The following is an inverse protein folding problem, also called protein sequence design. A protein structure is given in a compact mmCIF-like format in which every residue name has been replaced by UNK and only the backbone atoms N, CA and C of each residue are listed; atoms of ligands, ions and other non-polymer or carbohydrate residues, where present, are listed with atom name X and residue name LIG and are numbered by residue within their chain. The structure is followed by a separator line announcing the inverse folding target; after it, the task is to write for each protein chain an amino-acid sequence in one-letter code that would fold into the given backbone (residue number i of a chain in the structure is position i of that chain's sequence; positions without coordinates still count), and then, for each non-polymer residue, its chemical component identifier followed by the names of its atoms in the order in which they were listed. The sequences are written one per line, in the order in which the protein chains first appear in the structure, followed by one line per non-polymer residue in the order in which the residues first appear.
data_IF_760836324289
#
_entry.id   IF_760836324289
#
_cell.length_a   1.000
_cell.length_b   1.000
_cell.length_c   1.000
_cell.angle_alpha   90.00
_cell.angle_beta   90.00
_cell.angle_gamma   90.00
#
_symmetry.space_group_name_H-M   'P 1'
#
loop_
_entity.id
_entity.type
_entity.pdbx_description
1 polymer ?
#
# COMPACT_ATOMS: atom_id res chain seq x y z
N UNK A 1 5.14 -20.98 -21.78
CA UNK A 1 4.18 -19.78 -21.80
C UNK A 1 4.78 -18.78 -20.25
N UNK A 2 6.15 -18.51 -20.49
CA UNK A 2 6.56 -17.65 -19.68
C UNK A 2 5.53 -16.55 -18.70
N UNK A 3 4.79 -16.66 -18.20
CA UNK A 3 3.81 -15.90 -17.46
C UNK A 3 4.10 -14.50 -16.99
N UNK A 4 4.14 -13.44 -17.28
CA UNK A 4 4.84 -12.40 -17.21
C UNK A 4 4.51 -12.27 -15.62
N UNK A 5 5.46 -11.38 -14.77
CA UNK A 5 5.62 -11.08 -13.41
C UNK A 5 4.28 -10.36 -13.06
N UNK A 6 3.35 -10.98 -12.01
CA UNK A 6 2.19 -10.01 -11.84
C UNK A 6 2.71 -8.81 -11.17
N UNK A 7 2.05 -8.02 -11.33
CA UNK A 7 1.98 -6.70 -10.26
C UNK A 7 2.06 -7.10 -9.07
N UNK A 8 2.99 -6.46 -7.43
CA UNK A 8 3.01 -7.18 -6.21
C UNK A 8 1.76 -5.94 -5.64
N UNK A 9 1.28 -6.27 -5.10
CA UNK A 9 0.26 -5.63 -4.01
C UNK A 9 0.97 -6.04 -2.71
N UNK A 10 1.34 -4.87 -2.46
CA UNK A 10 2.01 -4.86 -1.06
C UNK A 10 0.83 -4.32 0.27
N UNK A 11 0.72 -4.71 1.24
CA UNK A 11 -0.13 -4.17 2.62
C UNK A 11 1.23 -3.93 3.09
N UNK A 12 1.15 -2.56 3.75
CA UNK A 12 1.79 -2.17 4.85
C UNK A 12 1.12 -2.17 6.17
N UNK A 13 1.71 -3.50 6.31
CA UNK A 13 1.25 -4.43 8.16
C UNK A 13 1.60 -3.14 9.20
N UNK A 14 1.09 -2.80 10.14
CA UNK A 14 1.63 -1.96 11.42
C UNK A 14 0.82 -2.42 12.27
N UNK A 15 1.31 -2.49 13.80
CA UNK A 15 0.56 -2.84 14.78
C UNK A 15 -0.72 -2.19 14.68
N UNK A 16 -0.96 -1.28 14.76
CA UNK A 16 -2.44 -0.52 14.91
C UNK A 16 -3.11 -0.57 13.42
N UNK A 17 -2.93 -1.37 12.47
CA UNK A 17 -4.19 -1.93 11.22
C UNK A 17 -3.95 -3.12 11.13
N UNK A 18 -3.90 -3.88 12.21
CA UNK A 18 -4.05 -5.58 12.08
C UNK A 18 -5.17 -6.58 11.94
N UNK A 19 -6.51 -5.34 11.72
CA UNK A 19 -7.48 -5.86 11.79
C UNK A 19 -8.01 -5.06 9.80
N UNK A 20 -7.16 -4.43 9.16
CA UNK A 20 -7.25 -3.79 8.11
C UNK A 20 -6.99 -5.08 6.69
N UNK A 21 -5.91 -5.89 7.26
CA UNK A 21 -5.51 -7.13 6.62
C UNK A 21 -6.16 -8.24 6.10
N UNK A 22 -6.52 -8.93 7.10
CA UNK A 22 -7.75 -9.69 7.08
C UNK A 22 -8.69 -9.23 5.60
N UNK A 23 -9.90 -8.24 6.01
CA UNK A 23 -10.80 -7.60 5.02
C UNK A 23 -10.20 -7.34 4.01
N UNK A 24 -9.06 -6.59 3.60
CA UNK A 24 -8.75 -6.63 2.33
C UNK A 24 -8.35 -7.92 1.73
N UNK A 25 -7.93 -9.07 2.15
CA UNK A 25 -7.55 -9.96 1.65
C UNK A 25 -9.40 -10.88 1.10
N UNK A 26 -9.77 -10.35 2.03
CA UNK A 26 -11.12 -10.89 1.76
C UNK A 26 -12.34 -10.49 0.68
N UNK A 27 -12.13 -9.39 0.54
CA UNK A 27 -12.22 -8.55 -0.80
C UNK A 27 -11.33 -8.99 -1.80
N UNK A 28 -10.05 -9.30 -2.21
CA UNK A 28 -9.24 -9.50 -3.30
C UNK A 28 -9.28 -10.88 -3.71
N UNK A 29 -9.85 -11.83 -2.31
CA UNK A 29 -10.22 -12.90 -3.03
C UNK A 29 -11.33 -12.93 -3.41
N UNK A 30 -12.64 -12.68 -2.92
CA UNK A 30 -13.66 -12.11 -3.79
C UNK A 30 -13.91 -11.82 -5.15
N UNK A 31 -12.98 -10.67 -5.32
CA UNK A 31 -13.02 -10.15 -6.55
C UNK A 31 -12.23 -11.22 -7.58
N UNK A 32 -11.55 -12.21 -7.05
CA UNK A 32 -10.77 -13.04 -7.93
C UNK A 32 -9.38 -12.60 -8.56
N UNK A 33 -8.63 -11.35 -8.27
CA UNK A 33 -7.96 -10.97 -8.31
C UNK A 33 -6.01 -11.60 -8.35
N UNK A 34 -5.92 -12.67 -8.00
CA UNK A 34 -5.21 -13.68 -8.67
C UNK A 34 -4.07 -13.70 -9.43
N UNK A 35 -5.28 -13.21 -10.36
CA UNK A 35 -4.76 -13.53 -12.14
C UNK A 35 -3.98 -11.54 -12.18
N UNK A 36 -3.85 -11.10 -11.49
CA UNK A 36 -3.54 -9.92 -12.09
C UNK A 36 -2.50 -9.59 -10.81
N UNK A 37 -2.65 -9.60 -9.83
CA UNK A 37 -1.47 -9.59 -8.62
C UNK A 37 -1.17 -10.39 -8.05
N UNK A 38 0.54 -10.40 -7.29
CA UNK A 38 0.67 -11.03 -5.63
C UNK A 38 0.44 -10.58 -4.41
N UNK A 39 -0.38 -10.61 -3.73
CA UNK A 39 -0.50 -10.14 -2.46
C UNK A 39 0.24 -10.47 -1.70
N UNK A 40 1.19 -9.62 -0.64
CA UNK A 40 2.20 -9.47 0.19
C UNK A 40 1.43 -8.82 1.20
N UNK A 41 2.16 -9.06 2.76
CA UNK A 41 2.15 -8.16 3.46
C UNK A 41 3.52 -8.10 3.98
N UNK A 42 3.44 -6.22 3.74
CA UNK A 42 5.11 -5.42 4.16
C UNK A 42 4.98 -4.90 5.43
N UNK A 43 6.02 -6.08 6.67
CA UNK A 43 5.91 -5.62 7.82
C UNK A 43 7.42 -4.42 8.06
N UNK A 44 8.32 -4.22 7.19
CA UNK A 44 9.34 -3.45 7.41
C UNK A 44 9.63 -2.59 6.85
N UNK A 45 10.47 -1.39 6.24
CA UNK A 45 11.21 -0.86 5.64
C UNK A 45 12.22 -1.48 4.74
N UNK A 46 12.69 -2.43 4.76
CA UNK A 46 13.41 -3.39 4.45
C UNK A 46 13.26 -4.05 3.50
N UNK A 47 11.54 -4.77 4.14
CA UNK A 47 11.08 -5.51 2.70
C UNK A 47 10.81 -4.72 1.81
N UNK A 48 10.19 -3.21 2.01
CA UNK A 48 9.65 -2.15 1.00
C UNK A 48 10.48 -1.89 -0.08
N UNK A 49 11.76 -2.03 0.64
CA UNK A 49 13.35 -1.64 0.07
C UNK A 49 13.49 -2.91 -1.51
N UNK A 50 13.20 -3.89 -0.58
CA UNK A 50 13.32 -5.56 -1.69
C UNK A 50 12.84 -5.41 -2.71
N UNK A 51 11.03 -4.93 -2.52
CA UNK A 51 9.66 -5.18 -3.42
C UNK A 51 10.76 -4.05 -4.32
N UNK A 52 11.23 -2.69 -4.28
CA UNK A 52 11.28 -1.75 -5.00
C UNK A 52 12.60 -2.56 -5.89
N UNK A 53 13.59 -3.57 -5.52
CA UNK A 53 14.22 -3.89 -6.19
C UNK A 53 14.42 -4.92 -7.31
N UNK A 54 12.81 -5.51 -7.09
CA UNK A 54 12.25 -7.00 -8.03
C UNK A 54 12.12 -6.56 -9.43
N UNK A 55 11.99 -4.81 -9.79
CA UNK A 55 11.87 -4.54 -10.96
C UNK A 55 10.44 -4.66 -11.81
N UNK A 56 9.62 -5.34 -10.82
CA UNK A 56 8.36 -5.62 -11.20
C UNK A 56 7.30 -4.87 -10.77
N UNK A 57 6.22 -4.06 -10.92
CA UNK A 57 5.51 -3.04 -11.28
C UNK A 57 4.98 -3.57 -9.26
N UNK A 58 4.84 -2.40 -8.60
CA UNK A 58 4.46 -2.79 -7.21
C UNK A 58 3.48 -1.48 -6.95
N UNK A 59 2.43 -1.74 -5.68
CA UNK A 59 1.77 -0.96 -5.27
C UNK A 59 1.35 -1.16 -4.20
N UNK A 60 1.70 -0.42 -3.31
CA UNK A 60 1.91 -0.56 -1.63
C UNK A 60 0.89 0.49 -1.62
N UNK A 61 0.21 -0.30 -0.67
CA UNK A 61 -0.78 0.24 0.37
C UNK A 61 -0.68 0.31 1.71
N UNK A 62 -1.19 1.21 2.45
CA UNK A 62 -1.21 1.77 3.47
C UNK A 62 -2.30 2.05 4.24
N UNK A 63 -2.69 1.94 5.34
CA UNK A 63 -4.04 2.13 5.64
C UNK A 63 -3.76 2.43 7.77
N UNK A 64 -4.10 3.36 7.77
CA UNK A 64 -4.01 4.66 8.82
C UNK A 64 -4.96 5.51 9.27
N UNK A 65 -4.59 5.96 10.96
CA UNK A 65 -5.68 6.44 11.34
C UNK A 65 -4.57 7.98 11.86
N UNK A 66 -5.09 8.85 11.69
CA UNK A 66 -4.89 10.49 11.84
C UNK A 66 -4.32 10.31 12.95
N UNK A 67 -3.78 9.73 14.00
CA UNK A 67 -2.54 9.87 14.94
C UNK A 67 -1.53 9.33 14.26
N UNK A 68 -1.74 8.17 13.64
CA UNK A 68 -0.08 7.73 12.61
C UNK A 68 0.08 8.78 12.07
N UNK A 69 -0.43 9.59 10.84
CA UNK A 69 -0.38 10.49 9.90
C UNK A 69 1.54 10.82 10.05
N UNK A 70 1.95 11.73 11.18
CA UNK A 70 3.34 12.06 11.66
C UNK A 70 4.22 10.94 10.96
N UNK A 71 3.97 9.68 11.62
CA UNK A 71 5.09 8.96 11.64
C UNK A 71 5.00 8.09 9.71
N UNK A 72 4.09 8.00 9.34
CA UNK A 72 3.60 7.15 7.81
C UNK A 72 4.29 8.88 6.81
N UNK A 73 4.19 9.86 7.42
CA UNK A 73 4.71 10.72 6.33
C UNK A 73 6.16 10.47 6.40
N UNK A 74 7.05 10.26 7.68
CA UNK A 74 8.43 9.92 7.63
C UNK A 74 8.67 9.23 7.66
N UNK A 75 7.95 7.61 7.09
CA UNK A 75 8.17 6.90 6.57
C UNK A 75 7.62 6.90 4.96
N UNK A 76 7.01 7.61 4.47
CA UNK A 76 7.09 7.86 3.01
C UNK A 76 7.68 8.47 2.46
N UNK A 77 8.64 9.35 3.14
CA UNK A 77 9.43 10.19 3.06
C UNK A 77 10.92 9.53 2.79
N UNK A 78 11.15 8.53 3.22
CA UNK A 78 12.28 7.09 3.19
C UNK A 78 12.18 6.53 2.16
N UNK A 79 11.02 6.01 1.84
CA UNK A 79 10.34 5.22 0.87
C UNK A 79 10.60 6.13 -0.70
N UNK A 80 9.97 7.37 -1.00
CA UNK A 80 10.73 7.95 -1.93
C UNK A 80 11.32 8.65 -1.98
N UNK A 81 12.35 8.52 -0.60
CA UNK A 81 14.20 8.74 -1.18
C UNK A 81 14.30 7.56 -2.27
N UNK A 82 13.55 6.72 -2.03
CA UNK A 82 14.49 5.20 -3.00
C UNK A 82 13.16 5.05 -3.91
N UNK A 83 12.22 5.93 -4.22
CA UNK A 83 11.63 5.32 -5.43
C UNK A 83 12.19 5.15 -7.23
N UNK A 84 10.87 4.27 -7.49
CA UNK A 84 11.42 3.59 -8.69
C UNK A 84 9.95 4.25 -9.94
N UNK A 85 9.86 4.43 -10.81
CA UNK A 85 8.84 4.61 -11.70
C UNK A 85 7.50 3.62 -11.65
N UNK A 86 8.34 2.28 -10.85
CA UNK A 86 7.17 1.45 -11.17
C UNK A 86 6.96 1.13 -9.58
N UNK A 87 6.79 1.72 -8.58
CA UNK A 87 6.47 2.09 -7.17
C UNK A 87 5.51 2.97 -7.21
N UNK A 88 4.17 2.38 -6.97
CA UNK A 88 2.97 3.66 -6.38
C UNK A 88 2.54 3.46 -4.88
N UNK A 89 1.98 4.46 -4.47
CA UNK A 89 1.91 4.28 -2.92
C UNK A 89 0.23 4.75 -3.09
N UNK A 90 -0.63 3.96 -2.27
CA UNK A 90 -1.94 3.83 -2.09
C UNK A 90 -2.14 4.25 -0.19
N UNK A 91 -2.89 4.99 -0.29
CA UNK A 91 -3.27 5.15 0.92
C UNK A 91 -5.23 5.25 1.33
N UNK A 92 -5.34 4.39 2.74
CA UNK A 92 -6.67 4.39 2.61
C UNK A 92 -7.09 4.17 4.40
N UNK A 93 -8.19 3.98 4.76
CA UNK A 93 -8.02 3.62 6.64
C UNK A 93 -8.99 5.73 6.86
N UNK A 94 -9.45 5.95 7.89
CA UNK A 94 -9.56 6.79 8.71
C UNK A 94 -9.08 8.26 7.90
N UNK A 95 -7.83 8.14 8.24
CA UNK A 95 -7.22 9.41 8.00
C UNK A 95 -7.18 9.89 6.70
N UNK A 96 -7.34 8.92 5.23
CA UNK A 96 -7.35 8.86 3.80
C UNK A 96 -8.75 9.28 3.66
N UNK A 97 -9.71 8.97 5.06
CA UNK A 97 -11.04 9.40 4.38
C UNK A 97 -11.25 10.82 4.77
N UNK A 98 -10.99 11.08 6.04
CA UNK A 98 -10.99 12.56 6.22
C UNK A 98 -10.32 13.42 5.66
N UNK A 99 -8.91 13.66 5.49
CA UNK A 99 -8.10 14.26 4.36
C UNK A 99 -7.08 13.80 3.57
N UNK A 100 -7.93 13.53 2.33
CA UNK A 100 -6.92 12.74 1.21
C UNK A 100 -6.25 13.95 0.62
N UNK A 101 -6.26 15.20 1.20
CA UNK A 101 -5.28 16.30 0.42
C UNK A 101 -4.34 16.41 1.20
N UNK A 102 -3.98 16.04 2.16
CA UNK A 102 -3.11 15.85 3.48
C UNK A 102 -2.27 14.49 2.62
N UNK A 103 -2.93 13.64 2.41
CA UNK A 103 -2.20 12.47 2.05
C UNK A 103 -1.80 12.53 0.77
N UNK A 104 -2.36 13.03 -0.24
CA UNK A 104 -1.56 13.03 -1.95
C UNK A 104 -0.07 14.20 -1.74
N UNK A 105 -0.55 15.16 -0.44
CA UNK A 105 0.50 16.22 -0.16
C UNK A 105 1.69 15.46 0.47
N UNK A 106 1.52 14.11 1.09
CA UNK A 106 2.52 13.43 1.74
C UNK A 106 3.56 12.58 0.43
N UNK A 107 3.10 12.77 -0.53
CA UNK A 107 3.99 11.65 -1.78
C UNK A 107 3.03 10.67 -2.30
N UNK A 108 1.83 10.42 -1.21
CA UNK A 108 1.07 9.05 -1.97
C UNK A 108 0.40 9.33 -3.39
N UNK A 109 0.80 8.39 -4.43
CA UNK A 109 -0.31 8.50 -5.73
C UNK A 109 -1.73 8.12 -5.47
N UNK A 110 -2.23 7.69 -4.96
CA UNK A 110 -3.23 7.11 -4.83
C UNK A 110 -4.20 7.21 -3.17
N UNK A 111 -5.06 8.68 -2.85
CA UNK A 111 -5.84 8.36 -1.55
C UNK A 111 -7.40 7.77 -1.79
N UNK A 112 -7.86 7.01 -0.75
CA UNK A 112 -9.24 6.39 -1.06
C UNK A 112 -9.55 6.43 0.11
N UNK A 113 -11.06 6.66 0.29
CA UNK A 113 -12.01 7.14 0.75
C UNK A 113 -13.56 6.05 1.07
N UNK A 114 -13.62 6.03 2.65
CA UNK A 114 -14.85 4.44 3.01
C UNK A 114 -14.30 3.90 2.53
N UNK A 115 -15.21 2.34 2.38
CA UNK A 115 -14.47 1.13 2.41
C UNK A 115 -14.32 1.26 1.22
N UNK A 116 -13.34 1.43 0.35
CA UNK A 116 -12.66 1.21 -0.86
C UNK A 116 -11.75 0.10 -1.35
N UNK A 117 -12.92 -0.84 -0.51
CA UNK A 117 -12.33 -2.43 -0.27
C UNK A 117 -13.33 -3.04 -1.77
N UNK A 118 -14.52 -2.35 -1.52
CA UNK A 118 -15.81 -2.76 -2.29
C UNK A 118 -16.12 -1.89 -3.48
#
# INVERSE_FOLDING_TARGET
MKTNPKTILGIRWQPYNRFTFPVILHHLEQAKTDSYFQVQSVSSFHEVKALTETGVPVLLLYSFMTPHFPAVVEEVNRVLAQRTPRLKLLAGGPHASGDPASVLKAGFDFAYAGAAET
#
